data_IF_757370228135
#
_entry.id   IF_757370228135
#
_cell.length_a   1.000
_cell.length_b   1.000
_cell.length_c   1.000
_cell.angle_alpha   90.00
_cell.angle_beta   90.00
_cell.angle_gamma   90.00
#
_symmetry.space_group_name_H-M   'P 1'
#
loop_
_entity.id
_entity.type
_entity.pdbx_description
1 polymer ?
#
# COMPACT_ATOMS: atom_id res chain seq x y z
N UNK A 1 -17.65 -6.83 18.58
CA UNK A 1 -16.30 -6.98 18.88
C UNK A 1 -15.41 -7.86 18.75
N UNK A 2 -14.70 -7.87 17.41
CA UNK A 2 -13.94 -9.32 16.98
C UNK A 2 -13.16 -9.31 17.80
N UNK A 3 -13.35 -10.33 18.64
CA UNK A 3 -12.45 -11.35 19.87
C UNK A 3 -11.33 -11.65 19.71
N UNK A 4 -10.68 -11.63 18.28
CA UNK A 4 -9.50 -12.06 18.42
C UNK A 4 -8.09 -11.20 18.22
N UNK A 5 -8.45 -9.60 19.00
CA UNK A 5 -7.57 -8.83 18.88
C UNK A 5 -6.13 -9.21 17.63
N UNK A 6 -6.45 -9.50 16.49
CA UNK A 6 -5.42 -10.00 15.31
C UNK A 6 -5.96 -9.24 14.23
N UNK A 7 -4.72 -8.49 13.61
CA UNK A 7 -6.06 -7.82 12.68
C UNK A 7 -5.52 -8.47 11.16
N UNK A 8 -6.06 -7.84 10.05
CA UNK A 8 -6.14 -8.90 8.80
C UNK A 8 -5.49 -7.26 7.43
N UNK A 9 -4.20 -6.94 7.98
CA UNK A 9 -3.23 -6.10 7.58
C UNK A 9 -2.99 -6.01 5.91
N UNK A 10 -3.23 -5.57 5.42
CA UNK A 10 -2.68 -5.15 3.85
C UNK A 10 -2.69 -3.88 3.52
N UNK A 11 -1.63 -3.85 2.22
CA UNK A 11 -1.10 -2.69 1.77
C UNK A 11 -1.54 -2.09 0.73
N UNK A 12 -2.00 -1.05 0.19
CA UNK A 12 -2.95 -0.32 -0.93
C UNK A 12 -1.55 0.87 -1.47
N UNK A 13 -1.41 0.66 -2.76
CA UNK A 13 -0.85 1.28 -3.36
C UNK A 13 -1.56 2.32 -4.40
N UNK A 14 -1.55 3.71 -4.68
CA UNK A 14 -2.19 3.98 -5.58
C UNK A 14 -1.47 5.42 -6.38
N UNK A 15 -1.33 5.33 -7.86
CA UNK A 15 -0.11 6.32 -8.48
C UNK A 15 -1.49 7.43 -8.92
N UNK A 16 -0.83 8.75 -8.39
CA UNK A 16 -1.55 9.91 -8.82
C UNK A 16 -1.02 11.05 -9.42
N UNK A 17 -1.18 11.68 -10.39
CA UNK A 17 -2.56 11.68 -11.20
C UNK A 17 -2.91 10.61 -12.01
N UNK A 18 -4.35 10.00 -11.90
CA UNK A 18 -4.82 8.52 -12.35
C UNK A 18 -5.84 7.91 -11.80
N UNK A 19 -6.76 7.66 -12.44
CA UNK A 19 -8.44 7.08 -11.17
C UNK A 19 -8.07 5.82 -11.90
N UNK A 20 -7.09 5.14 -13.07
CA UNK A 20 -6.87 3.91 -13.92
C UNK A 20 -6.44 3.06 -12.54
N UNK A 21 -7.62 1.23 -13.08
CA UNK A 21 -7.02 0.22 -11.89
C UNK A 21 -6.02 -0.06 -12.16
N UNK A 22 -5.49 0.13 -13.18
CA UNK A 22 -3.72 -0.04 -13.75
C UNK A 22 -3.13 0.71 -12.27
N UNK A 23 -3.50 1.67 -11.50
CA UNK A 23 -2.80 2.64 -10.72
C UNK A 23 -2.76 2.26 -9.36
N UNK A 24 -3.99 1.30 -9.25
CA UNK A 24 -4.17 0.83 -7.99
C UNK A 24 -3.55 -0.51 -7.84
N UNK A 25 -2.85 -0.90 -7.03
CA UNK A 25 -1.94 -2.32 -6.45
C UNK A 25 -2.21 -2.06 -4.60
N UNK A 26 -2.14 -3.79 -4.80
CA UNK A 26 -2.71 -4.27 -3.23
C UNK A 26 -1.90 -5.46 -2.82
N UNK A 27 -1.37 -5.24 -1.67
CA UNK A 27 -0.81 -6.99 -1.33
C UNK A 27 -1.38 -7.58 -0.66
N UNK A 28 -1.49 -8.76 -0.39
CA UNK A 28 -2.29 -9.87 -0.10
C UNK A 28 -2.50 -9.47 1.19
N UNK A 29 -3.62 -10.39 1.68
CA UNK A 29 -4.26 -9.57 3.24
C UNK A 29 -3.73 -10.62 3.94
N UNK A 30 -2.62 -10.68 5.03
CA UNK A 30 -1.77 -11.39 5.75
C UNK A 30 -3.50 -11.77 6.57
N UNK A 31 -4.14 -12.76 7.14
CA UNK A 31 -5.01 -12.74 8.34
C UNK A 31 -4.12 -13.18 9.58
N UNK A 32 -4.50 -12.93 10.66
CA UNK A 32 -4.58 -13.30 11.57
C UNK A 32 -2.73 -12.55 12.16
N UNK A 33 -2.44 -11.61 12.01
CA UNK A 33 -0.88 -11.23 12.29
C UNK A 33 -0.99 -9.60 12.45
N UNK A 34 -0.22 -9.36 13.32
CA UNK A 34 0.03 -7.82 14.17
C UNK A 34 1.56 -7.27 13.48
N UNK A 35 2.28 -8.12 13.16
CA UNK A 35 3.10 -7.75 12.34
C UNK A 35 3.49 -8.71 11.05
N UNK A 36 3.09 -7.77 10.15
CA UNK A 36 2.69 -8.10 8.71
C UNK A 36 4.00 -7.81 7.48
N UNK A 37 4.74 -9.03 7.70
CA UNK A 37 5.58 -9.20 6.11
C UNK A 37 5.06 -9.46 5.13
N UNK A 38 4.86 -8.77 4.48
CA UNK A 38 4.49 -9.09 2.72
C UNK A 38 5.53 -9.99 2.15
N UNK A 39 6.58 -9.08 2.12
CA UNK A 39 7.87 -9.87 1.21
C UNK A 39 7.35 -9.93 -0.16
N UNK A 40 6.46 -9.02 -0.57
CA UNK A 40 5.60 -9.18 -2.05
C UNK A 40 6.11 -7.75 -2.90
N UNK A 41 6.71 -8.02 -3.99
CA UNK A 41 6.90 -6.78 -5.27
C UNK A 41 5.89 -6.63 -5.85
N UNK A 42 5.35 -5.47 -5.87
CA UNK A 42 4.52 -4.77 -6.60
C UNK A 42 5.06 -3.80 -7.63
N UNK A 43 4.45 -4.35 -8.87
CA UNK A 43 5.12 -3.88 -10.17
C UNK A 43 4.13 -3.01 -11.37
N UNK A 44 4.16 -1.82 -11.52
CA UNK A 44 3.67 -0.86 -12.46
C UNK A 44 3.57 -1.13 -13.96
N UNK A 45 2.92 -1.97 -14.95
CA UNK A 45 3.59 -1.95 -16.25
C UNK A 45 3.04 -0.79 -16.90
N UNK A 46 3.77 -0.26 -17.40
CA UNK A 46 2.59 0.31 -18.73
C UNK A 46 3.83 2.34 -17.92
N UNK A 47 4.22 2.37 -16.99
CA UNK A 47 4.64 3.48 -16.20
C UNK A 47 5.97 4.11 -17.32
N UNK A 48 5.84 5.18 -17.95
CA UNK A 48 6.79 5.80 -18.53
C UNK A 48 7.64 6.67 -17.57
N UNK A 49 9.31 7.17 -17.94
CA UNK A 49 9.68 8.20 -17.12
C UNK A 49 9.42 9.35 -16.46
N UNK A 50 8.50 9.85 -17.61
CA UNK A 50 7.58 10.97 -17.64
C UNK A 50 6.67 11.04 -16.24
N UNK A 51 5.82 9.84 -16.16
CA UNK A 51 5.10 9.01 -15.64
C UNK A 51 5.32 9.25 -14.31
N UNK A 52 7.03 8.64 -14.06
CA UNK A 52 8.00 8.65 -12.26
C UNK A 52 8.12 9.64 -12.23
N UNK A 53 8.47 11.01 -12.90
CA UNK A 53 8.67 12.34 -12.27
C UNK A 53 6.87 13.30 -11.91
N UNK A 54 5.98 12.71 -13.09
CA UNK A 54 4.88 13.45 -12.80
C UNK A 54 4.12 12.56 -11.50
N UNK A 55 3.99 11.69 -11.31
CA UNK A 55 2.99 10.92 -10.36
C UNK A 55 3.91 10.79 -8.91
N UNK A 56 2.33 10.68 -8.27
CA UNK A 56 3.08 10.58 -6.56
C UNK A 56 2.52 9.15 -6.50
N UNK A 57 3.36 8.26 -6.06
CA UNK A 57 2.89 6.96 -5.30
C UNK A 57 2.79 7.02 -3.55
N UNK A 58 1.41 7.08 -3.22
CA UNK A 58 0.49 7.30 -1.98
C UNK A 58 0.05 5.56 -1.71
N UNK A 59 1.00 5.43 -0.66
CA UNK A 59 0.64 4.08 0.26
C UNK A 59 -0.85 3.95 1.38
N UNK A 60 -1.16 3.40 1.13
CA UNK A 60 -2.13 3.36 2.39
C UNK A 60 -2.23 1.83 3.01
N UNK A 61 -2.52 2.04 4.44
CA UNK A 61 -2.45 0.74 5.22
C UNK A 61 -3.94 1.29 6.17
N UNK A 62 -5.14 0.21 5.46
CA UNK A 62 -6.44 0.19 5.75
C UNK A 62 -6.05 -0.79 7.27
N UNK A 63 -5.69 -0.09 8.29
CA UNK A 63 -5.52 -1.04 9.82
C UNK A 63 -7.18 -0.44 10.09
N UNK A 64 -8.00 -1.59 10.65
CA UNK A 64 -9.41 -1.01 11.15
C UNK A 64 -9.69 -0.23 12.34
N UNK A 65 -8.63 0.56 12.26
CA UNK A 65 -8.32 1.93 13.06
C UNK A 65 -7.68 2.92 12.66
N UNK A 66 -7.77 3.99 12.35
CA UNK A 66 -6.61 5.37 12.32
C UNK A 66 -5.37 5.65 13.24
N UNK A 67 -4.56 4.12 13.63
CA UNK A 67 -3.73 4.59 14.29
C UNK A 67 -2.69 5.11 13.12
N UNK A 68 -2.24 6.56 13.70
CA UNK A 68 -1.39 7.16 12.66
C UNK A 68 -0.18 6.53 12.08
N UNK A 69 -0.59 5.86 11.31
CA UNK A 69 0.91 5.23 10.80
C UNK A 69 1.82 6.70 10.72
N UNK A 70 2.90 6.90 11.28
CA UNK A 70 3.46 7.71 11.12
C UNK A 70 4.58 7.84 9.53
N UNK A 71 4.11 9.44 9.23
CA UNK A 71 5.25 9.36 7.46
C UNK A 71 6.32 8.41 7.71
N UNK A 72 6.22 7.30 7.02
CA UNK A 72 7.20 6.26 6.87
C UNK A 72 7.54 6.79 5.46
N UNK A 73 8.92 7.64 5.65
CA UNK A 73 9.10 7.79 3.85
C UNK A 73 9.85 6.85 3.07
N UNK A 74 9.31 6.41 2.21
CA UNK A 74 9.81 5.36 1.15
C UNK A 74 11.09 5.84 0.31
N UNK A 75 12.29 5.83 0.62
CA UNK A 75 13.77 6.34 -0.10
C UNK A 75 13.54 5.42 -0.96
N UNK A 76 13.51 5.66 -2.78
CA UNK A 76 13.84 5.30 -3.47
C UNK A 76 15.54 5.05 -3.72
N UNK A 77 15.78 4.17 -4.10
CA UNK A 77 17.38 3.75 -4.34
C UNK A 77 17.10 4.03 -5.71
#
# INVERSE_FOLDING_TARGET
>A
MDSNGLADPYVKLHLLPGASKSNKLRTKTLRNTRNPVWNETLVYHGITDEDMQRKTLRQEVPTGRPQAVGQRRFSCL
#
